data_IF_257087036964
#
_entry.id   IF_257087036964
#
_cell.length_a   1.000
_cell.length_b   1.000
_cell.length_c   1.000
_cell.angle_alpha   90.00
_cell.angle_beta   90.00
_cell.angle_gamma   90.00
#
_symmetry.space_group_name_H-M   'P 1'
#
loop_
_entity.id
_entity.type
_entity.pdbx_description
1 polymer ?
#
# COMPACT_ATOMS: atom_id res chain seq x y z
N UNK A 1 -16.13 -43.01 28.50
CA UNK A 1 -14.50 -42.10 27.56
C UNK A 1 -13.99 -42.27 27.09
N UNK A 2 -14.01 -43.10 26.64
CA UNK A 2 -12.93 -43.35 25.27
C UNK A 2 -14.01 -43.27 23.60
N UNK A 3 -14.96 -42.83 23.68
CA UNK A 3 -15.84 -42.75 22.46
C UNK A 3 -15.47 -41.06 22.05
N UNK A 4 -15.27 -40.43 22.82
CA UNK A 4 -15.27 -39.13 22.48
C UNK A 4 -14.08 -38.05 22.54
N UNK A 5 -13.17 -39.12 23.09
CA UNK A 5 -11.39 -39.01 22.19
C UNK A 5 -11.11 -39.87 20.67
N UNK A 6 -11.98 -40.09 20.66
CA UNK A 6 -12.27 -41.23 19.60
C UNK A 6 -12.39 -40.06 18.15
N UNK A 7 -13.51 -39.29 18.82
CA UNK A 7 -14.41 -38.26 17.48
C UNK A 7 -13.28 -37.48 17.68
N UNK A 8 -12.79 -36.71 18.50
CA UNK A 8 -12.01 -35.68 18.51
C UNK A 8 -10.93 -35.67 17.88
N UNK A 9 -10.55 -36.83 18.04
CA UNK A 9 -9.19 -37.25 16.81
C UNK A 9 -9.65 -37.21 15.70
N UNK A 10 -11.26 -37.89 15.08
CA UNK A 10 -11.48 -37.83 13.76
C UNK A 10 -11.83 -36.56 13.40
N UNK A 11 -12.16 -35.84 14.25
CA UNK A 11 -12.27 -34.22 14.14
C UNK A 11 -10.95 -33.26 13.60
N UNK A 12 -10.03 -34.33 14.20
CA UNK A 12 -8.90 -33.59 13.95
C UNK A 12 -7.88 -34.25 12.49
N UNK A 13 -8.13 -34.83 12.03
CA UNK A 13 -7.68 -35.16 11.34
C UNK A 13 -8.02 -35.43 9.84
N UNK A 14 -9.71 -34.75 10.12
CA UNK A 14 -10.08 -34.11 9.08
C UNK A 14 -10.41 -32.64 8.50
N UNK A 15 -8.55 -32.22 8.85
CA UNK A 15 -8.37 -30.92 8.18
C UNK A 15 -7.89 -31.71 6.55
N UNK A 16 -8.95 -31.59 5.65
CA UNK A 16 -9.13 -32.02 4.45
C UNK A 16 -7.74 -30.01 3.85
N UNK A 17 -6.45 -31.26 4.12
CA UNK A 17 -5.54 -29.90 3.00
C UNK A 17 -6.37 -30.08 1.89
N UNK A 18 -6.91 -28.66 1.33
CA UNK A 18 -7.35 -28.02 0.57
C UNK A 18 -5.82 -28.26 -0.59
N UNK A 19 -6.05 -28.83 -1.50
CA UNK A 19 -4.89 -28.42 -2.39
C UNK A 19 -5.27 -27.10 -3.05
N UNK A 20 -4.54 -26.25 -2.77
CA UNK A 20 -5.29 -24.84 -3.16
C UNK A 20 -4.73 -24.84 -4.46
N UNK A 21 -5.73 -24.60 -5.73
CA UNK A 21 -5.31 -24.53 -6.86
C UNK A 21 -3.95 -23.65 -7.54
N UNK A 22 -3.01 -23.59 -8.05
CA UNK A 22 -1.74 -22.96 -8.28
C UNK A 22 -2.32 -21.21 -8.49
N UNK A 23 -3.21 -21.59 -9.41
CA UNK A 23 -3.90 -20.06 -9.52
C UNK A 23 -4.59 -19.14 -8.13
N UNK A 24 -5.09 -19.99 -7.32
CA UNK A 24 -5.73 -19.57 -5.95
C UNK A 24 -4.43 -18.92 -4.97
N UNK A 25 -3.14 -19.82 -5.33
CA UNK A 25 -1.81 -19.77 -4.57
C UNK A 25 -0.98 -18.89 -4.60
N UNK A 26 -1.14 -18.27 -6.04
CA UNK A 26 -0.21 -16.82 -6.89
C UNK A 26 -1.02 -15.49 -6.02
N UNK A 27 -2.53 -15.76 -6.38
CA UNK A 27 -3.33 -14.75 -5.66
C UNK A 27 -3.36 -14.65 -4.10
N UNK A 28 -3.22 -16.02 -3.47
CA UNK A 28 -2.78 -15.36 -2.57
C UNK A 28 -1.81 -14.82 -2.09
N UNK A 29 -1.05 -15.54 -2.58
CA UNK A 29 0.88 -15.08 -2.35
C UNK A 29 0.91 -13.17 -2.43
N UNK A 30 0.33 -13.37 -3.74
CA UNK A 30 0.01 -11.59 -3.92
C UNK A 30 -0.69 -10.56 -2.79
N UNK A 31 -1.65 -10.97 -2.33
CA UNK A 31 -2.76 -10.52 -1.21
C UNK A 31 -1.66 -10.33 0.16
N UNK A 32 -0.85 -11.06 0.16
CA UNK A 32 -0.23 -11.52 1.60
C UNK A 32 1.13 -10.38 1.39
N UNK A 33 1.61 -10.43 0.29
CA UNK A 33 2.42 -9.05 0.45
C UNK A 33 2.01 -7.96 -0.23
N UNK A 34 0.93 -7.65 0.30
CA UNK A 34 0.55 -5.91 -0.09
C UNK A 34 0.91 -5.86 -1.18
N UNK A 35 -0.19 -6.70 -2.50
CA UNK A 35 -0.53 -6.26 -3.44
C UNK A 35 0.76 -5.99 -4.30
N UNK A 36 1.94 -6.48 -4.24
CA UNK A 36 3.27 -5.98 -5.11
C UNK A 36 3.37 -6.23 -6.42
N UNK A 37 4.26 -5.90 -6.88
CA UNK A 37 4.09 -5.74 -8.82
C UNK A 37 4.42 -7.87 -9.23
N UNK A 38 3.90 -8.39 -10.31
CA UNK A 38 4.28 -9.88 -10.65
C UNK A 38 5.72 -10.01 -11.11
N UNK A 39 6.23 -9.08 -11.28
CA UNK A 39 7.95 -9.24 -11.91
C UNK A 39 8.88 -9.11 -10.07
N UNK A 40 8.17 -8.74 -9.24
CA UNK A 40 8.38 -8.49 -7.88
C UNK A 40 8.51 -9.71 -6.96
N UNK A 41 7.37 -10.35 -7.52
CA UNK A 41 6.62 -12.02 -6.76
C UNK A 41 7.76 -13.02 -8.01
N UNK A 42 7.85 -12.46 -8.67
CA UNK A 42 8.46 -13.49 -10.10
C UNK A 42 9.87 -14.08 -9.56
N UNK A 43 10.77 -12.59 -9.08
CA UNK A 43 11.88 -13.16 -7.97
C UNK A 43 11.88 -13.30 -6.73
N UNK A 44 11.08 -13.58 -5.75
CA UNK A 44 10.94 -13.90 -5.03
C UNK A 44 10.95 -15.78 -4.73
N UNK A 45 9.94 -16.22 -6.44
CA UNK A 45 9.97 -17.38 -7.00
C UNK A 45 11.28 -17.83 -7.46
N UNK A 46 11.90 -16.88 -8.20
CA UNK A 46 13.51 -17.42 -8.66
C UNK A 46 14.44 -17.33 -7.65
N UNK A 47 14.08 -16.59 -6.26
CA UNK A 47 15.01 -16.53 -5.32
C UNK A 47 14.72 -17.83 -4.08
N UNK A 48 14.05 -18.97 -4.70
CA UNK A 48 13.23 -19.77 -3.76
C UNK A 48 12.48 -19.36 -2.52
N UNK A 49 12.38 -18.21 -2.50
CA UNK A 49 11.50 -17.23 -0.94
C UNK A 49 9.91 -18.01 -1.19
N UNK A 50 9.33 -18.14 -2.25
CA UNK A 50 7.91 -18.71 -2.41
C UNK A 50 7.91 -20.00 -3.51
N UNK A 51 7.18 -20.87 -3.03
CA UNK A 51 6.47 -21.80 -4.49
C UNK A 51 5.29 -21.32 -4.87
N UNK A 52 5.49 -20.99 -6.33
CA UNK A 52 4.11 -20.56 -7.13
C UNK A 52 4.75 -21.07 -8.15
N UNK A 53 3.41 -21.51 -9.07
CA UNK A 53 3.81 -22.69 -10.21
C UNK A 53 3.44 -21.55 -11.39
N UNK A 54 2.48 -20.91 -11.09
CA UNK A 54 1.70 -20.24 -12.73
C UNK A 54 1.52 -18.48 -11.79
N UNK A 55 2.40 -18.08 -12.28
CA UNK A 55 1.66 -16.34 -12.12
C UNK A 55 1.39 -15.37 -13.38
N UNK A 56 1.10 -16.30 -14.50
CA UNK A 56 0.56 -15.73 -15.14
C UNK A 56 -0.85 -15.78 -15.52
N UNK A 57 -1.59 -16.45 -14.55
CA UNK A 57 -3.25 -16.47 -14.33
C UNK A 57 -3.29 -15.27 -13.47
N UNK A 58 -2.43 -14.46 -12.69
CA UNK A 58 -2.70 -13.20 -11.76
C UNK A 58 -3.92 -12.60 -12.08
N UNK A 59 -4.69 -11.87 -11.82
CA UNK A 59 -6.02 -10.98 -12.27
C UNK A 59 -5.14 -9.76 -12.37
N UNK A 60 -5.60 -8.90 -13.01
CA UNK A 60 -5.77 -6.93 -12.36
C UNK A 60 -5.81 -6.54 -11.07
N UNK A 61 -4.93 -6.64 -10.46
CA UNK A 61 -5.13 -5.97 -9.18
C UNK A 61 -5.36 -4.18 -9.39
N UNK A 62 -6.53 -3.75 -8.88
CA UNK A 62 -6.87 -2.49 -8.53
C UNK A 62 -6.04 -1.87 -7.35
N UNK A 63 -5.83 -2.23 -6.07
CA UNK A 63 -5.30 -2.36 -5.15
C UNK A 63 -4.05 -1.60 -5.62
N UNK A 64 -2.91 -2.45 -6.59
CA UNK A 64 -1.96 -2.41 -6.83
C UNK A 64 -1.84 -1.28 -8.07
N UNK A 65 -3.11 -0.84 -8.89
CA UNK A 65 -2.97 0.06 -9.73
C UNK A 65 -2.67 1.50 -8.65
N UNK A 66 -3.92 1.17 -7.95
CA UNK A 66 -4.26 2.42 -7.33
C UNK A 66 -2.85 3.14 -6.57
N UNK A 67 -2.19 2.11 -6.04
CA UNK A 67 -0.95 2.31 -5.20
C UNK A 67 0.34 3.20 -6.20
N UNK A 68 0.31 2.61 -7.26
CA UNK A 68 1.71 2.11 -7.86
C UNK A 68 1.24 3.82 -9.07
N UNK A 69 -0.22 4.29 -9.52
CA UNK A 69 -0.33 5.46 -10.18
C UNK A 69 0.45 6.90 -9.73
N UNK A 70 1.34 7.13 -10.65
CA UNK A 70 1.43 8.30 -10.40
C UNK A 70 0.68 9.66 -10.93
N UNK A 71 0.47 10.61 -10.52
CA UNK A 71 -0.26 11.82 -10.80
C UNK A 71 0.67 11.96 -12.02
N UNK A 72 -0.27 12.78 -13.54
CA UNK A 72 0.31 13.05 -14.61
C UNK A 72 1.47 14.50 -14.12
N UNK A 73 2.15 14.71 -14.78
CA UNK A 73 3.12 16.22 -14.71
C UNK A 73 1.94 16.98 -14.72
N UNK A 74 1.95 18.34 -13.57
CA UNK A 74 1.57 19.56 -13.90
C UNK A 74 1.63 20.17 -15.68
N UNK A 75 0.96 20.07 -16.29
CA UNK A 75 1.69 20.84 -17.03
C UNK A 75 1.34 22.28 -16.59
N UNK A 76 2.09 22.83 -15.86
CA UNK A 76 1.81 24.27 -15.50
C UNK A 76 2.04 25.24 -16.89
N UNK A 77 1.21 26.69 -17.14
CA UNK A 77 1.42 27.39 -17.56
C UNK A 77 1.65 28.27 -16.07
N UNK A 78 2.78 28.66 -15.73
CA UNK A 78 3.02 29.51 -14.89
C UNK A 78 3.23 31.02 -15.30
N UNK A 79 3.03 32.24 -15.11
CA UNK A 79 2.90 33.30 -14.84
C UNK A 79 4.42 33.64 -14.67
N UNK A 80 5.38 34.17 -15.60
CA UNK A 80 6.86 34.48 -15.74
C UNK A 80 6.66 36.48 -15.48
N UNK A 81 7.32 36.50 -15.24
CA UNK A 81 7.32 38.13 -14.83
C UNK A 81 8.20 38.64 -16.28
N UNK A 82 8.14 39.73 -16.77
CA UNK A 82 8.87 40.13 -18.20
C UNK A 82 10.06 41.22 -17.63
N UNK A 83 9.41 41.85 -16.80
CA UNK A 83 9.65 43.29 -16.21
C UNK A 83 9.58 43.69 -14.28
N UNK A 84 10.29 44.75 -14.16
CA UNK A 84 10.62 44.46 -12.60
C UNK A 84 8.57 44.88 -12.01
N UNK A 85 8.64 44.20 -10.88
CA UNK A 85 7.49 44.14 -10.13
C UNK A 85 6.25 43.30 -11.20
N UNK A 86 6.28 42.92 -12.34
CA UNK A 86 5.36 42.22 -12.82
C UNK A 86 4.44 41.29 -11.99
N UNK A 87 5.40 40.84 -11.54
CA UNK A 87 4.51 39.64 -10.94
C UNK A 87 4.71 39.22 -9.17
N UNK A 88 4.03 39.09 -8.14
CA UNK A 88 3.85 39.08 -6.75
C UNK A 88 3.38 38.14 -6.04
N UNK A 89 4.23 36.88 -5.99
CA UNK A 89 3.63 36.15 -4.68
C UNK A 89 3.28 36.42 -3.40
N UNK A 90 2.45 36.86 -2.59
CA UNK A 90 1.84 37.17 -1.79
C UNK A 90 1.43 35.64 -0.52
N UNK A 91 1.57 35.10 0.52
CA UNK A 91 0.99 34.01 1.02
C UNK A 91 0.47 34.78 2.16
N UNK A 92 -0.69 34.31 2.81
CA UNK A 92 -0.49 34.40 4.78
C UNK A 92 -0.44 33.17 5.09
N UNK A 93 0.57 32.95 6.95
CA UNK A 93 0.80 32.43 7.02
C UNK A 93 -0.38 32.32 7.87
N UNK A 94 -0.99 30.60 8.43
CA UNK A 94 -1.62 30.07 8.85
C UNK A 94 -1.34 30.57 10.88
N UNK A 95 -2.53 30.17 11.58
CA UNK A 95 -2.60 30.57 13.02
C UNK A 95 -1.48 30.84 13.87
N UNK A 96 -0.96 31.85 14.47
CA UNK A 96 0.09 32.14 14.94
C UNK A 96 -0.22 31.80 16.18
N UNK A 97 -0.17 30.52 16.82
CA UNK A 97 0.02 30.40 18.31
C UNK A 97 0.42 31.06 19.34
N UNK A 98 1.48 32.24 19.29
CA UNK A 98 2.60 33.12 19.98
C UNK A 98 1.76 33.87 20.81
N UNK A 99 1.24 33.65 21.90
CA UNK A 99 0.69 34.79 22.76
C UNK A 99 1.17 36.62 22.45
N UNK A 100 0.85 37.28 22.41
CA UNK A 100 1.56 38.42 22.44
C UNK A 100 2.29 39.20 23.70
N UNK A 101 3.33 39.54 23.62
CA UNK A 101 4.03 39.64 25.20
C UNK A 101 3.64 41.16 25.12
N UNK A 102 2.87 40.76 26.55
CA UNK A 102 2.33 41.55 27.13
C UNK A 102 3.54 42.50 28.01
N UNK A 103 3.60 44.14 27.10
CA UNK A 103 4.30 45.08 27.65
C UNK A 103 4.22 45.27 29.44
N UNK A 104 4.96 44.36 30.01
CA UNK A 104 4.67 44.94 31.22
C UNK A 104 5.67 46.68 31.66
N UNK A 105 5.12 47.77 31.19
CA UNK A 105 5.54 48.78 31.68
C UNK A 105 4.60 49.66 32.39
N UNK A 106 3.86 49.36 33.14
CA UNK A 106 3.42 50.42 34.11
C UNK A 106 3.30 49.75 35.95
N UNK A 107 4.85 50.72 35.98
CA UNK A 107 5.05 51.47 37.32
C UNK A 107 6.62 52.58 37.14
#
# INVERSE_FOLDING_TARGET
MVFILQQYNMIMTAQHKRKVDDHENAQLWHARLGHISKDRIRRLVDSKNLEIDDLDHLPTCESYLKGKMTKKPFVGQSAIANDLLDLVHTDICGPLSTPARADSRTS
#
